data_IF_347945664021
#
_entry.id   IF_347945664021
#
_cell.length_a   1.000
_cell.length_b   1.000
_cell.length_c   1.000
_cell.angle_alpha   90.00
_cell.angle_beta   90.00
_cell.angle_gamma   90.00
#
_symmetry.space_group_name_H-M   'P 1'
#
loop_
_entity.id
_entity.type
_entity.pdbx_description
1 polymer ?
#
# COMPACT_ATOMS: atom_id res chain seq x y z
N UNK A 1 -20.50 5.31 -5.80
CA UNK A 1 -20.30 3.78 -5.91
C UNK A 1 -19.62 3.17 -5.05
N UNK A 2 -19.80 1.95 -4.86
CA UNK A 2 -19.80 1.14 -3.50
C UNK A 2 -18.34 0.85 -3.73
N UNK A 3 -17.05 1.23 -3.96
CA UNK A 3 -16.25 1.51 -3.87
C UNK A 3 -15.17 2.41 -3.18
N UNK A 4 -15.92 3.80 -3.50
CA UNK A 4 -15.36 4.73 -2.89
C UNK A 4 -15.93 4.63 -1.43
N UNK A 5 -17.02 4.44 -1.14
CA UNK A 5 -17.04 3.74 0.46
C UNK A 5 -16.09 3.15 1.12
N UNK A 6 -15.18 2.69 0.20
CA UNK A 6 -14.27 1.74 0.82
C UNK A 6 -12.44 2.51 1.19
N UNK A 7 -13.01 3.31 0.43
CA UNK A 7 -11.46 4.35 0.37
C UNK A 7 -11.01 4.83 1.73
N UNK A 8 -11.77 4.86 2.60
CA UNK A 8 -11.97 4.95 4.37
C UNK A 8 -11.96 4.11 5.62
N UNK A 9 -12.82 3.16 4.97
CA UNK A 9 -13.57 2.06 5.74
C UNK A 9 -13.21 0.75 5.29
N UNK A 10 -13.05 -0.39 6.12
CA UNK A 10 -13.17 -1.56 6.14
C UNK A 10 -14.24 -2.38 5.11
N UNK A 11 -13.86 -3.02 3.81
CA UNK A 11 -14.49 -4.10 3.50
C UNK A 11 -15.21 -4.56 4.31
N UNK A 12 -15.32 -5.01 5.18
CA UNK A 12 -16.23 -5.82 5.96
C UNK A 12 -17.51 -4.64 6.32
N UNK A 13 -17.52 -3.38 6.46
CA UNK A 13 -18.49 -3.14 7.04
C UNK A 13 -19.07 -2.16 5.76
N UNK A 14 -18.45 -2.09 4.68
CA UNK A 14 -19.13 -1.62 3.33
C UNK A 14 -20.08 -2.77 3.00
N UNK A 15 -19.69 -4.07 3.07
CA UNK A 15 -20.04 -5.24 2.51
C UNK A 15 -21.68 -5.47 3.04
N UNK A 16 -21.70 -5.00 4.93
CA UNK A 16 -22.64 -5.07 5.49
C UNK A 16 -23.90 -3.81 5.19
N UNK A 17 -22.96 -2.82 4.89
CA UNK A 17 -23.92 -1.62 4.81
C UNK A 17 -25.06 -1.71 3.61
N UNK A 18 -23.82 -2.29 2.59
CA UNK A 18 -24.79 -2.01 1.48
C UNK A 18 -25.40 -3.37 0.66
N UNK A 19 -25.26 -4.21 1.94
CA UNK A 19 -25.81 -6.19 1.98
C UNK A 19 -25.82 -6.56 0.38
N UNK A 20 -23.85 -6.37 -0.50
CA UNK A 20 -23.58 -6.87 -1.19
C UNK A 20 -22.44 -7.90 -0.42
N UNK A 21 -22.37 -8.81 -0.71
CA UNK A 21 -21.20 -9.72 0.21
C UNK A 21 -20.29 -9.38 -0.65
N UNK A 22 -18.95 -10.11 0.66
CA UNK A 22 -17.74 -9.15 0.61
C UNK A 22 -17.05 -9.96 -0.41
N UNK A 23 -17.26 -11.72 -0.75
CA UNK A 23 -16.27 -11.49 -2.11
C UNK A 23 -16.66 -10.62 -3.13
N UNK A 24 -17.44 -10.30 -3.32
CA UNK A 24 -18.09 -9.33 -4.30
C UNK A 24 -17.38 -8.24 -4.53
N UNK A 25 -17.36 -7.38 -3.36
CA UNK A 25 -16.60 -6.19 -2.91
C UNK A 25 -15.47 -6.33 -2.75
N UNK A 26 -14.60 -7.26 -2.75
CA UNK A 26 -13.69 -7.24 -2.56
C UNK A 26 -12.60 -7.55 -4.12
N UNK A 27 -12.90 -7.87 -4.74
CA UNK A 27 -12.49 -8.40 -6.44
C UNK A 27 -12.91 -6.51 -6.98
N UNK A 28 -13.81 -6.19 -7.21
CA UNK A 28 -13.78 -4.41 -7.87
C UNK A 28 -13.21 -3.67 -6.73
N UNK A 29 -12.75 -3.59 -5.58
CA UNK A 29 -12.30 -2.94 -5.15
C UNK A 29 -10.49 -3.13 -5.29
N UNK A 30 -10.32 -4.61 -5.74
CA UNK A 30 -8.55 -4.21 -5.97
C UNK A 30 -8.65 -4.46 -7.55
N UNK A 31 -9.57 -3.88 -8.43
CA UNK A 31 -9.53 -3.82 -9.37
C UNK A 31 -9.22 -2.51 -9.67
N UNK A 32 -9.60 -1.39 -8.61
CA UNK A 32 -9.21 -0.09 -9.20
C UNK A 32 -8.28 0.32 -7.86
N UNK A 33 -7.65 -0.77 -6.77
CA UNK A 33 -6.55 -0.01 -6.03
C UNK A 33 -5.51 0.67 -6.73
N UNK A 34 -5.11 0.02 -8.42
CA UNK A 34 -4.41 0.90 -9.02
C UNK A 34 -4.70 2.12 -9.23
N UNK A 35 -5.63 2.38 -9.49
CA UNK A 35 -6.41 3.79 -9.58
C UNK A 35 -5.72 4.52 -8.60
N UNK A 36 -5.83 4.11 -7.59
CA UNK A 36 -5.92 4.95 -6.04
C UNK A 36 -4.42 5.19 -5.41
N UNK A 37 -3.36 4.90 -6.48
CA UNK A 37 -1.99 4.73 -6.02
C UNK A 37 -1.63 6.60 -6.22
N UNK A 38 -1.00 7.12 -5.71
CA UNK A 38 -0.58 8.63 -6.17
C UNK A 38 0.46 8.47 -7.04
N UNK A 39 0.44 9.75 -8.25
CA UNK A 39 0.59 9.96 -9.29
C UNK A 39 1.70 11.18 -8.94
N UNK A 40 2.20 11.48 -9.77
CA UNK A 40 3.64 12.89 -9.54
C UNK A 40 3.03 13.91 -9.78
N UNK A 41 1.38 13.83 -10.73
CA UNK A 41 1.25 14.75 -10.83
C UNK A 41 0.18 15.59 -9.96
N UNK A 42 -0.31 14.55 -9.19
CA UNK A 42 -1.43 14.51 -8.29
C UNK A 42 -0.47 15.28 -7.04
N UNK A 43 0.41 14.91 -6.54
CA UNK A 43 0.93 14.85 -5.40
C UNK A 43 2.55 14.75 -5.53
N UNK A 44 2.97 16.16 -4.24
CA UNK A 44 4.23 16.30 -3.86
C UNK A 44 4.97 15.16 -3.96
N UNK A 45 6.35 14.87 -4.11
CA UNK A 45 7.89 14.15 -4.25
C UNK A 45 7.39 13.80 -2.27
N UNK A 46 7.47 12.25 -1.95
CA UNK A 46 7.40 12.24 -0.47
C UNK A 46 8.87 12.11 -0.18
N UNK A 47 9.25 12.84 1.21
CA UNK A 47 10.48 13.25 1.26
C UNK A 47 10.84 12.20 2.71
N UNK A 48 10.03 11.17 3.22
CA UNK A 48 10.21 10.29 3.90
C UNK A 48 8.95 8.87 3.32
N UNK A 49 9.52 7.69 3.47
CA UNK A 49 8.52 6.39 3.03
C UNK A 49 8.37 5.20 4.11
N UNK A 50 7.24 5.08 4.30
CA UNK A 50 6.95 4.04 5.16
C UNK A 50 6.97 2.32 3.94
N UNK A 51 7.59 1.65 4.18
CA UNK A 51 7.43 0.12 3.73
C UNK A 51 6.70 -0.70 4.52
N UNK A 52 5.77 -1.21 4.31
CA UNK A 52 4.71 -2.39 4.94
C UNK A 52 4.87 -3.29 3.98
N UNK A 53 4.42 -4.37 4.70
CA UNK A 53 4.38 -5.73 4.27
C UNK A 53 3.49 -6.40 4.35
N UNK A 54 2.57 -6.82 3.39
CA UNK A 54 1.27 -7.70 3.51
C UNK A 54 1.31 -9.24 2.93
N UNK A 55 0.49 -9.30 3.77
CA UNK A 55 -0.25 -11.04 2.80
C UNK A 55 -0.67 -11.03 1.98
N UNK A 56 -1.10 -11.09 0.25
CA UNK A 56 -1.66 -11.41 -0.69
C UNK A 56 -2.67 -12.66 -0.92
N UNK A 57 -1.77 -13.88 -0.36
CA UNK A 57 -2.38 -15.06 -0.06
C UNK A 57 -1.88 -15.99 1.29
N UNK A 58 -2.50 -16.03 2.34
CA UNK A 58 -2.41 -16.15 3.27
C UNK A 58 -0.79 -17.45 3.25
N UNK A 59 -0.03 -17.17 3.89
CA UNK A 59 0.87 -18.05 3.80
C UNK A 59 2.47 -18.58 2.76
N UNK A 60 1.49 -17.96 1.73
CA UNK A 60 2.42 -17.84 0.12
C UNK A 60 3.33 -16.98 -0.31
N UNK A 61 1.89 -16.01 -0.82
CA UNK A 61 2.62 -14.76 -1.07
C UNK A 61 1.92 -13.29 -0.65
N UNK A 62 3.02 -12.57 -0.26
CA UNK A 62 3.49 -11.37 0.36
C UNK A 62 3.80 -10.57 -0.46
N UNK A 63 3.36 -9.43 -0.62
CA UNK A 63 3.30 -7.63 -1.02
C UNK A 63 4.10 -7.21 0.06
N UNK A 64 5.06 -5.98 -0.93
CA UNK A 64 5.64 -4.43 -0.74
C UNK A 64 4.69 -3.40 -0.79
N UNK A 65 3.85 -2.72 0.33
CA UNK A 65 3.63 -1.20 -0.22
C UNK A 65 4.70 -0.04 0.30
N UNK A 66 4.81 1.03 -0.33
CA UNK A 66 5.75 1.96 -0.51
C UNK A 66 4.52 3.41 -0.40
N UNK A 67 4.60 3.93 0.87
CA UNK A 67 3.67 4.67 1.43
C UNK A 67 4.13 5.87 1.38
N UNK A 68 3.77 7.22 1.43
CA UNK A 68 4.56 8.13 2.12
C UNK A 68 4.22 8.86 3.63
N UNK A 69 4.74 8.31 4.34
CA UNK A 69 5.02 8.97 5.99
C UNK A 69 4.21 9.86 6.51
N UNK A 70 3.93 10.78 5.29
CA UNK A 70 2.89 12.30 6.25
C UNK A 70 1.82 12.20 5.11
N UNK A 71 1.38 11.89 4.31
CA UNK A 71 0.09 12.05 3.56
C UNK A 71 -0.50 10.64 4.12
N UNK A 72 0.25 9.58 4.15
CA UNK A 72 -0.15 8.16 3.45
C UNK A 72 -1.00 7.79 2.59
N UNK A 73 -0.35 8.49 1.29
CA UNK A 73 -0.71 7.95 0.31
C UNK A 73 0.17 7.04 -0.31
N UNK A 74 -0.35 5.90 -0.91
CA UNK A 74 1.02 4.72 -1.43
C UNK A 74 0.54 5.46 -2.98
N UNK A 75 2.07 4.81 -2.87
CA UNK A 75 2.86 5.03 -4.59
C UNK A 75 2.83 4.18 -5.31
N UNK A 76 3.58 2.97 -4.52
CA UNK A 76 3.98 1.79 -5.30
C UNK A 76 3.15 0.09 -4.22
N UNK A 77 3.01 -0.42 -4.76
CA UNK A 77 2.71 -1.82 -4.29
C UNK A 77 2.98 -3.40 -5.45
N UNK A 78 4.05 -3.66 -4.66
CA UNK A 78 4.54 -4.47 -5.41
C UNK A 78 4.88 -6.16 -4.66
N UNK A 79 4.94 -7.32 -5.54
CA UNK A 79 4.83 -8.64 -4.88
C UNK A 79 5.97 -8.86 -4.71
N UNK A 80 6.25 -9.77 -3.47
CA UNK A 80 7.09 -10.27 -2.97
C UNK A 80 8.03 -9.29 -1.96
N UNK A 81 8.66 -10.06 -0.67
CA UNK A 81 9.36 -9.04 0.30
C UNK A 81 10.91 -9.59 0.36
N UNK A 82 11.24 -10.34 -1.03
CA UNK A 82 13.27 -10.14 -0.77
C UNK A 82 13.71 -9.08 -0.92
N UNK A 83 14.88 -8.94 -0.42
CA UNK A 83 15.50 -7.93 -0.06
C UNK A 83 15.65 -7.41 -1.51
N UNK A 84 16.64 -7.66 -2.56
CA UNK A 84 16.18 -7.33 -3.82
C UNK A 84 14.89 -6.72 -4.56
N UNK A 85 13.52 -7.87 -4.04
CA UNK A 85 12.64 -7.12 -4.54
C UNK A 85 11.99 -5.95 -4.30
N UNK A 86 12.41 -5.67 -3.07
CA UNK A 86 12.18 -4.25 -2.38
C UNK A 86 13.41 -3.40 -2.80
N UNK A 87 14.44 -3.60 -3.31
CA UNK A 87 15.55 -2.99 -3.45
C UNK A 87 15.36 -2.25 -5.04
N UNK A 88 14.63 -2.93 -5.59
CA UNK A 88 13.83 -2.87 -6.98
C UNK A 88 12.75 -1.82 -7.07
N UNK A 89 11.68 -2.06 -5.95
CA UNK A 89 11.11 -1.35 -5.47
C UNK A 89 11.02 0.24 -5.45
N UNK A 90 12.29 0.53 -4.28
CA UNK A 90 12.80 1.66 -4.36
C UNK A 90 13.75 2.49 -4.85
N UNK A 91 14.55 1.55 -5.95
CA UNK A 91 14.83 1.99 -7.51
C UNK A 91 14.08 2.41 -8.37
N UNK A 92 12.44 1.70 -8.66
CA UNK A 92 11.57 2.22 -9.28
C UNK A 92 10.61 3.22 -8.66
N UNK A 93 11.12 3.91 -7.56
CA UNK A 93 10.88 5.08 -7.24
C UNK A 93 10.63 6.13 -7.98
N UNK A 94 9.27 6.80 -7.95
CA UNK A 94 9.18 7.77 -9.58
C UNK A 94 9.94 8.95 -9.20
N UNK A 95 11.24 9.09 -8.62
CA UNK A 95 11.70 10.47 -8.78
C UNK A 95 13.30 9.36 -8.31
N UNK A 96 14.80 9.85 -9.50
CA UNK A 96 15.74 9.43 -9.40
C UNK A 96 16.17 9.74 -7.97
N UNK A 97 17.33 8.46 -7.69
CA UNK A 97 17.57 8.47 -5.96
C UNK A 97 18.57 9.67 -6.30
N UNK A 98 17.78 10.62 -4.63
CA UNK A 98 18.87 11.56 -4.58
C UNK A 98 19.98 11.05 -3.80
N UNK A 99 21.05 11.55 -4.18
CA UNK A 99 22.36 11.04 -3.82
C UNK A 99 22.60 11.60 -2.54
N UNK A 100 23.65 10.44 -1.62
CA UNK A 100 23.12 9.69 -1.02
C UNK A 100 22.14 9.37 0.35
N UNK A 101 21.37 8.69 0.02
CA UNK A 101 19.90 8.53 1.06
C UNK A 101 20.15 7.83 2.34
N UNK A 102 20.69 8.28 3.27
CA UNK A 102 20.74 7.48 4.57
C UNK A 102 19.53 6.37 5.11
N UNK A 103 19.52 5.33 4.42
CA UNK A 103 18.65 4.89 4.55
C UNK A 103 18.44 4.30 6.17
N UNK A 104 17.61 5.18 6.83
CA UNK A 104 17.30 4.66 8.18
C UNK A 104 16.12 3.71 8.92
N UNK A 105 16.85 2.41 8.69
CA UNK A 105 15.56 1.71 8.99
C UNK A 105 15.08 2.03 10.65
N UNK A 106 13.90 2.36 10.57
CA UNK A 106 13.36 1.65 11.98
C UNK A 106 12.11 0.92 11.54
N UNK A 107 12.33 -0.29 12.58
CA UNK A 107 11.31 -1.23 12.75
C UNK A 107 10.47 -0.54 13.58
N UNK A 108 8.84 -0.57 12.86
CA UNK A 108 7.91 -0.11 13.50
C UNK A 108 7.23 -1.78 13.82
N UNK A 109 7.32 -2.07 15.53
CA UNK A 109 6.54 -3.14 15.83
C UNK A 109 5.30 -2.70 16.11
N UNK A 110 4.33 -3.22 15.44
CA UNK A 110 3.32 -3.04 15.79
C UNK A 110 2.53 -4.22 17.01
N UNK A 111 2.94 -4.16 17.82
CA UNK A 111 2.43 -4.40 19.65
C UNK A 111 1.02 -4.88 19.08
N UNK A 112 0.45 -5.55 18.63
CA UNK A 112 -1.20 -5.82 18.92
C UNK A 112 -1.56 -6.02 20.43
N UNK A 113 -2.12 -4.91 20.93
CA UNK A 113 -2.87 -4.74 22.09
C UNK A 113 -4.55 -5.80 21.44
N UNK A 114 -4.30 -7.37 22.42
CA UNK A 114 -5.26 -7.91 22.25
C UNK A 114 -6.69 -7.39 22.89
#
# INVERSE_FOLDING_TARGET
MAVELCQKRDLLSVSKQLGICYTTLEPWYYQLAPQLLAKPQDHLTPTMVCLDEFALQKGHKYGVNLMDAQSGHIWQVTEGRSREQVRQALMNWPFATPSPCRWIKQKYTYEHRV
#
